data_IF_967952644031
#
_entry.id   IF_967952644031
#
_cell.length_a   1.000
_cell.length_b   1.000
_cell.length_c   1.000
_cell.angle_alpha   90.00
_cell.angle_beta   90.00
_cell.angle_gamma   90.00
#
_symmetry.space_group_name_H-M   'P 1'
#
loop_
_entity.id
_entity.type
_entity.pdbx_description
1 polymer ?
#
# COMPACT_ATOMS: atom_id res chain seq x y z
N UNK A 1 31.66 43.07 40.07
CA UNK A 1 31.13 43.58 39.10
C UNK A 1 30.61 42.35 38.01
N UNK A 2 29.38 42.27 37.98
CA UNK A 2 28.16 41.48 37.34
C UNK A 2 28.33 41.79 36.43
N UNK A 3 28.65 40.38 35.40
CA UNK A 3 28.64 40.58 33.50
C UNK A 3 27.12 40.93 33.05
N UNK A 4 26.85 41.73 32.30
CA UNK A 4 25.48 41.90 31.98
C UNK A 4 24.89 40.45 31.27
N UNK A 5 23.98 39.59 31.23
CA UNK A 5 23.36 38.94 30.59
C UNK A 5 23.17 39.77 29.47
N UNK A 6 23.49 39.28 28.31
CA UNK A 6 23.09 39.39 26.86
C UNK A 6 21.55 38.92 26.67
N UNK A 7 20.67 39.91 25.95
CA UNK A 7 19.36 39.13 26.20
C UNK A 7 19.41 38.10 25.04
N UNK A 8 19.45 36.88 25.22
CA UNK A 8 19.45 36.26 23.41
C UNK A 8 18.24 36.16 23.00
N UNK A 9 17.68 37.15 21.85
CA UNK A 9 16.88 37.76 20.91
C UNK A 9 16.16 36.57 20.45
N UNK A 10 15.42 36.37 20.81
CA UNK A 10 14.11 35.66 20.32
C UNK A 10 14.32 34.79 18.44
N UNK A 11 14.77 34.07 17.83
CA UNK A 11 14.87 34.23 16.66
C UNK A 11 13.57 34.14 16.18
N UNK A 12 12.93 34.60 14.81
CA UNK A 12 11.77 34.66 14.36
C UNK A 12 10.78 32.94 14.07
N UNK A 13 9.76 32.57 14.44
CA UNK A 13 9.62 31.04 14.06
C UNK A 13 9.57 30.68 12.69
N UNK A 14 9.54 31.30 11.81
CA UNK A 14 9.82 30.27 10.46
C UNK A 14 11.41 29.97 10.29
N UNK A 15 12.19 30.40 11.00
CA UNK A 15 13.73 30.03 10.97
C UNK A 15 14.12 29.12 11.61
N UNK A 16 12.82 27.99 12.38
CA UNK A 16 12.68 26.54 13.22
C UNK A 16 12.05 26.05 12.23
N UNK A 17 11.65 26.13 10.87
CA UNK A 17 11.53 25.73 10.18
C UNK A 17 12.21 24.33 9.56
N UNK A 18 12.41 23.03 9.97
CA UNK A 18 13.75 22.52 8.96
C UNK A 18 12.31 21.31 8.57
N UNK A 19 13.16 21.09 7.49
CA UNK A 19 12.98 20.03 6.76
C UNK A 19 13.27 18.25 6.67
N UNK A 20 12.07 17.76 6.39
CA UNK A 20 12.00 16.25 7.27
C UNK A 20 13.10 15.38 7.01
N UNK A 21 14.12 16.04 6.63
CA UNK A 21 15.78 15.10 6.91
C UNK A 21 15.62 13.65 6.16
N UNK A 22 16.01 12.74 6.80
CA UNK A 22 16.33 11.33 6.78
C UNK A 22 14.73 11.51 6.35
N UNK A 23 13.51 11.29 7.06
CA UNK A 23 11.98 11.17 6.78
C UNK A 23 11.75 11.33 5.69
N UNK A 24 12.14 12.31 4.78
CA UNK A 24 11.72 12.29 3.26
C UNK A 24 11.89 10.85 2.30
N UNK A 25 12.79 10.25 3.12
CA UNK A 25 13.09 8.75 2.37
C UNK A 25 12.21 7.83 3.08
N UNK A 26 11.56 8.13 3.89
CA UNK A 26 10.60 7.01 4.59
C UNK A 26 9.73 7.04 4.08
N UNK A 27 9.07 8.40 3.72
CA UNK A 27 7.59 9.05 2.72
C UNK A 27 7.66 8.35 1.05
N UNK A 28 9.28 8.32 0.47
CA UNK A 28 9.55 8.25 -0.67
C UNK A 28 9.38 6.40 -0.96
N UNK A 29 9.62 5.45 0.08
CA UNK A 29 9.95 4.08 -0.07
C UNK A 29 8.10 3.79 0.34
N UNK A 30 7.64 4.29 1.03
CA UNK A 30 6.54 4.09 0.71
C UNK A 30 5.33 4.33 -0.06
N UNK A 31 5.51 5.94 -0.86
CA UNK A 31 5.57 6.18 -2.29
C UNK A 31 6.12 4.83 -3.30
N UNK A 32 7.09 4.77 -3.16
CA UNK A 32 7.37 3.46 -4.16
C UNK A 32 6.31 2.05 -4.05
N UNK A 33 6.22 2.11 -2.87
CA UNK A 33 6.10 0.49 -2.45
C UNK A 33 3.72 0.95 -2.86
N UNK A 34 3.53 1.72 -2.51
CA UNK A 34 2.18 2.26 -2.53
C UNK A 34 2.00 2.25 -4.36
N UNK A 35 2.94 3.03 -4.86
CA UNK A 35 2.94 2.79 -6.51
C UNK A 35 3.04 0.92 -6.96
N UNK A 36 3.97 -0.22 -6.26
CA UNK A 36 4.18 -1.05 -6.60
C UNK A 36 3.27 -1.99 -6.24
N UNK A 37 1.60 -1.20 -4.97
CA UNK A 37 0.51 -2.14 -4.78
C UNK A 37 1.15 -3.03 -3.45
N UNK A 38 2.21 -2.39 -2.95
CA UNK A 38 2.74 -3.45 -1.45
C UNK A 38 2.14 -2.53 -0.69
N UNK A 39 1.61 -1.56 -0.20
CA UNK A 39 0.96 -1.44 0.78
C UNK A 39 -0.49 -0.40 0.91
N UNK A 40 -0.89 -0.50 1.90
CA UNK A 40 -2.91 0.53 1.99
C UNK A 40 -2.39 1.27 2.35
N UNK A 41 -2.29 2.48 1.71
CA UNK A 41 -1.35 3.96 2.36
C UNK A 41 -2.83 4.29 3.22
N UNK A 42 -2.71 4.68 4.19
CA UNK A 42 -3.81 5.62 4.53
C UNK A 42 -3.08 7.30 5.29
N UNK A 43 -3.80 7.95 3.78
CA UNK A 43 -3.47 9.08 3.70
C UNK A 43 -3.45 10.27 4.70
N UNK A 44 -4.49 9.89 5.48
CA UNK A 44 -4.77 10.77 6.82
C UNK A 44 -3.84 10.87 8.07
N UNK A 45 -3.45 9.59 8.48
CA UNK A 45 -2.61 9.37 9.16
C UNK A 45 -1.10 9.69 9.05
N UNK A 46 -0.89 9.80 7.71
CA UNK A 46 0.63 9.72 7.24
C UNK A 46 0.46 11.21 7.32
N UNK A 47 -0.32 12.21 6.67
CA UNK A 47 -0.88 13.38 7.07
C UNK A 47 -0.46 14.18 8.48
N UNK A 48 -0.69 13.50 9.50
CA UNK A 48 -0.90 13.60 11.09
C UNK A 48 0.73 13.44 10.84
N UNK A 49 1.31 12.78 10.93
CA UNK A 49 2.68 12.03 10.92
C UNK A 49 3.63 13.18 10.24
N UNK A 50 3.64 13.51 9.20
CA UNK A 50 4.27 14.20 8.63
C UNK A 50 3.60 15.75 9.26
N UNK A 51 2.73 16.12 9.93
CA UNK A 51 2.33 17.17 10.54
C UNK A 51 3.06 17.53 11.60
N UNK A 52 3.15 16.59 12.32
CA UNK A 52 4.17 16.53 13.75
C UNK A 52 5.72 16.42 13.45
N UNK A 53 6.27 15.68 11.76
CA UNK A 53 7.11 16.15 11.56
C UNK A 53 7.82 17.15 11.35
N UNK A 54 6.65 17.88 10.77
CA UNK A 54 7.20 19.42 10.15
C UNK A 54 6.85 20.41 11.49
N UNK A 55 6.30 20.29 12.38
CA UNK A 55 6.12 21.41 13.47
C UNK A 55 7.52 21.98 13.90
N UNK A 56 7.32 23.10 14.07
CA UNK A 56 9.08 23.95 14.24
C UNK A 56 9.09 23.83 15.83
N UNK A 57 9.94 23.64 15.73
CA UNK A 57 10.48 23.29 17.41
C UNK A 57 12.06 24.12 17.47
N UNK A 58 11.92 25.08 18.53
CA UNK A 58 13.24 26.08 18.37
C UNK A 58 14.18 25.28 19.16
N UNK A 59 13.73 24.32 19.88
CA UNK A 59 14.86 23.83 21.01
C UNK A 59 15.74 22.58 20.63
N UNK A 60 17.14 22.64 20.53
CA UNK A 60 17.64 20.91 19.90
C UNK A 60 17.63 19.97 20.96
N UNK A 61 17.55 20.13 21.96
CA UNK A 61 16.85 18.75 22.65
C UNK A 61 15.37 18.43 22.12
N UNK A 62 15.01 18.93 22.06
CA UNK A 62 13.37 18.71 21.62
C UNK A 62 13.28 18.35 20.83
N UNK A 63 13.80 18.87 19.46
CA UNK A 63 14.27 18.23 18.06
C UNK A 63 14.57 16.99 17.82
N UNK A 64 15.37 16.84 18.98
CA UNK A 64 16.27 15.46 19.16
C UNK A 64 15.45 14.49 19.68
N UNK A 65 14.60 14.39 20.76
CA UNK A 65 13.33 13.45 21.53
C UNK A 65 12.64 13.25 20.49
N UNK A 66 11.49 14.44 19.37
CA UNK A 66 11.12 14.00 18.17
C UNK A 66 11.23 12.66 17.61
N UNK A 67 12.54 13.03 17.45
CA UNK A 67 13.12 11.68 16.66
C UNK A 67 13.26 10.75 16.70
N UNK A 68 13.54 10.53 18.22
CA UNK A 68 13.39 9.06 18.96
C UNK A 68 12.05 8.43 19.13
N UNK A 69 10.81 9.55 19.42
CA UNK A 69 9.78 9.23 19.23
C UNK A 69 8.75 8.86 18.06
N UNK A 70 9.39 9.56 17.25
CA UNK A 70 9.06 9.51 15.51
C UNK A 70 9.41 7.92 15.22
N UNK A 71 10.78 7.55 15.44
CA UNK A 71 10.85 6.17 15.27
C UNK A 71 9.98 5.23 15.09
N UNK A 72 9.62 4.93 16.33
CA UNK A 72 8.42 3.82 17.21
C UNK A 72 7.45 4.05 16.47
N UNK A 73 6.85 5.55 16.34
CA UNK A 73 6.02 5.75 15.25
C UNK A 73 5.35 5.52 14.43
N UNK A 74 7.07 5.87 13.18
CA UNK A 74 7.22 5.88 11.71
C UNK A 74 7.06 4.52 11.54
N UNK A 75 7.73 3.57 12.49
CA UNK A 75 8.10 1.91 12.33
C UNK A 75 6.27 0.85 12.15
N UNK A 76 5.35 1.43 13.49
CA UNK A 76 3.80 1.31 14.02
C UNK A 76 3.19 1.59 12.95
N UNK A 77 3.06 3.17 12.59
CA UNK A 77 2.71 3.75 10.93
C UNK A 77 2.86 2.96 9.68
N UNK A 78 4.01 2.05 9.17
CA UNK A 78 4.61 1.47 8.50
C UNK A 78 4.11 0.16 8.28
N UNK A 79 4.17 -0.55 9.56
CA UNK A 79 3.19 -1.78 9.78
C UNK A 79 1.89 -1.74 9.39
N UNK A 80 0.99 -1.03 10.00
CA UNK A 80 -0.53 -0.70 9.71
C UNK A 80 -0.28 -0.14 8.47
N UNK A 81 0.04 -0.13 7.84
CA UNK A 81 0.13 0.69 6.11
C UNK A 81 0.28 -0.84 5.41
N UNK A 82 1.05 -1.78 5.75
CA UNK A 82 1.26 -3.01 5.54
C UNK A 82 0.22 -4.09 5.26
N UNK A 83 0.48 -4.60 4.37
CA UNK A 83 -0.45 -6.22 4.82
C UNK A 83 -0.23 -7.03 5.62
N UNK A 84 1.05 -7.35 6.62
CA UNK A 84 1.77 -7.65 7.18
C UNK A 84 0.50 -8.23 8.18
N UNK A 85 0.87 -9.26 8.71
CA UNK A 85 -0.11 -10.43 10.07
C UNK A 85 0.29 -9.03 11.58
N UNK A 86 -1.25 -9.17 12.19
CA UNK A 86 -1.11 -8.49 13.29
C UNK A 86 -0.13 -9.26 14.13
N UNK A 87 0.51 -8.19 15.35
CA UNK A 87 1.51 -9.30 16.36
C UNK A 87 0.39 -10.09 17.30
N UNK A 88 -0.40 -10.42 17.18
CA UNK A 88 -1.69 -11.37 17.64
C UNK A 88 -1.71 -12.48 16.56
N UNK A 89 -1.64 -12.25 15.54
CA UNK A 89 -1.55 -13.81 14.90
C UNK A 89 -0.25 -14.25 14.57
N UNK A 90 1.00 -13.46 14.81
CA UNK A 90 2.58 -13.91 14.93
C UNK A 90 2.43 -14.54 16.47
N UNK A 91 1.82 -14.09 17.52
CA UNK A 91 1.78 -14.54 18.52
C UNK A 91 1.13 -16.06 18.64
N UNK A 92 0.18 -15.86 18.55
CA UNK A 92 -0.45 -17.34 18.33
C UNK A 92 0.18 -18.78 17.56
N UNK A 93 0.33 -18.22 16.28
CA UNK A 93 1.20 -18.95 15.53
C UNK A 93 2.65 -19.48 15.85
N UNK A 94 2.95 -18.37 16.79
CA UNK A 94 4.29 -18.60 16.92
C UNK A 94 4.85 -19.81 17.42
N UNK A 95 4.11 -20.75 18.01
CA UNK A 95 4.77 -22.00 19.02
C UNK A 95 4.96 -22.86 17.67
N UNK A 96 4.55 -22.68 16.24
CA UNK A 96 4.37 -23.52 15.19
C UNK A 96 5.49 -23.26 14.81
N UNK A 97 6.23 -21.70 14.88
CA UNK A 97 7.29 -21.64 14.31
C UNK A 97 8.55 -21.59 15.18
N UNK A 98 8.52 -22.04 16.21
CA UNK A 98 9.76 -22.53 17.33
C UNK A 98 9.66 -23.91 17.05
N UNK A 99 8.66 -25.17 15.97
CA UNK A 99 9.87 -25.93 15.76
C UNK A 99 9.85 -26.31 14.28
N UNK A 100 10.38 -24.84 13.57
CA UNK A 100 11.52 -24.93 12.34
C UNK A 100 12.79 -25.45 13.01
N UNK A 101 13.15 -25.91 11.55
CA UNK A 101 14.94 -26.40 11.93
C UNK A 101 15.78 -25.20 11.38
N UNK A 102 16.79 -24.99 11.95
CA UNK A 102 17.95 -23.96 11.11
C UNK A 102 17.81 -23.19 10.05
N UNK A 103 17.97 -24.79 9.05
CA UNK A 103 18.64 -24.65 7.76
C UNK A 103 17.05 -24.01 7.02
N UNK A 104 15.79 -24.54 7.57
CA UNK A 104 14.26 -24.07 7.05
C UNK A 104 14.34 -22.79 7.16
N UNK A 105 14.44 -22.10 8.17
CA UNK A 105 14.65 -20.75 8.81
C UNK A 105 15.02 -19.87 7.68
N UNK A 106 16.70 -20.47 7.20
CA UNK A 106 17.66 -20.13 5.93
C UNK A 106 16.72 -20.27 5.06
N UNK A 107 16.31 -20.67 4.78
CA UNK A 107 15.66 -21.18 3.30
C UNK A 107 14.38 -20.32 3.29
N UNK A 108 13.36 -20.12 4.20
CA UNK A 108 12.73 -19.08 4.26
C UNK A 108 13.31 -17.49 4.20
N UNK A 109 14.05 -17.44 4.58
CA UNK A 109 14.71 -15.76 4.85
C UNK A 109 15.08 -15.06 3.66
N UNK A 110 15.52 -16.56 2.85
CA UNK A 110 16.73 -15.91 1.49
C UNK A 110 15.64 -16.38 0.54
N UNK A 111 14.78 -16.77 0.66
CA UNK A 111 13.35 -17.43 -0.46
C UNK A 111 12.33 -15.92 -0.17
N UNK A 112 12.04 -14.83 1.07
CA UNK A 112 11.37 -13.64 1.49
C UNK A 112 11.97 -12.73 0.84
N UNK A 113 13.51 -12.81 0.66
CA UNK A 113 14.21 -11.42 0.17
C UNK A 113 14.11 -11.71 -1.51
N UNK A 114 13.47 -10.57 -2.03
CA UNK A 114 13.34 -10.16 -3.25
C UNK A 114 14.42 -9.21 -3.36
N UNK A 115 15.32 -9.66 -3.97
CA UNK A 115 16.78 -8.98 -4.56
C UNK A 115 16.49 -7.96 -5.45
N UNK A 116 15.49 -7.94 -6.39
CA UNK A 116 15.03 -6.84 -6.74
C UNK A 116 14.35 -5.49 -6.23
N UNK A 117 13.74 -6.11 -5.49
CA UNK A 117 13.61 -5.06 -4.12
C UNK A 117 14.60 -4.38 -3.44
N UNK A 118 15.48 -4.96 -3.05
CA UNK A 118 16.78 -4.49 -3.09
C UNK A 118 17.48 -3.89 -3.19
N UNK A 119 17.35 -3.86 -4.93
CA UNK A 119 18.02 -3.55 -5.74
C UNK A 119 17.53 -1.90 -6.06
N UNK A 120 16.34 -2.07 -6.38
CA UNK A 120 14.95 -0.85 -6.15
C UNK A 120 15.12 -0.37 -5.17
N UNK A 121 15.33 -0.33 -3.79
CA UNK A 121 15.72 0.41 -2.64
C UNK A 121 16.73 1.12 -2.81
N UNK A 122 17.85 0.24 -3.03
CA UNK A 122 19.29 0.76 -3.18
C UNK A 122 19.10 1.57 -4.36
N UNK A 123 19.00 1.80 -5.39
CA UNK A 123 18.57 2.68 -6.56
C UNK A 123 17.88 3.73 -6.04
N UNK A 124 16.55 3.78 -5.23
CA UNK A 124 15.72 4.98 -4.58
C UNK A 124 17.08 5.77 -3.80
N UNK A 125 17.57 4.96 -2.72
CA UNK A 125 18.35 5.86 -1.68
C UNK A 125 19.46 6.61 -2.71
N UNK A 126 19.92 6.17 -3.42
CA UNK A 126 20.84 6.86 -3.98
C UNK A 126 20.65 7.78 -4.84
N UNK A 127 19.31 7.87 -5.92
CA UNK A 127 17.90 8.64 -6.05
C UNK A 127 18.01 9.95 -5.21
N UNK A 128 17.63 9.69 -4.58
CA UNK A 128 17.28 10.75 -2.92
C UNK A 128 18.76 11.20 -2.84
N UNK A 129 20.18 10.85 -1.95
CA UNK A 129 20.55 11.25 -2.11
C UNK A 129 20.99 12.56 -3.38
N UNK A 130 20.91 12.00 -4.64
CA UNK A 130 21.37 12.95 -5.64
C UNK A 130 20.68 13.87 -5.53
N UNK A 131 19.26 13.77 -5.86
CA UNK A 131 18.11 14.50 -5.80
C UNK A 131 18.29 15.60 -5.14
N UNK A 132 18.23 15.38 -3.60
CA UNK A 132 18.30 16.17 -2.43
C UNK A 132 19.40 17.27 -2.18
N UNK A 133 20.95 17.14 -3.43
CA UNK A 133 21.47 18.51 -3.65
C UNK A 133 21.02 19.24 -4.25
N UNK A 134 20.20 19.45 -5.12
CA UNK A 134 19.81 20.59 -5.90
C UNK A 134 17.65 20.64 -5.66
N UNK A 135 17.17 19.79 -4.95
CA UNK A 135 15.66 20.08 -4.66
C UNK A 135 15.44 19.90 -3.36
N UNK A 136 14.86 20.68 -2.81
CA UNK A 136 14.08 20.44 -1.40
C UNK A 136 12.76 19.32 -1.30
N UNK A 137 13.86 17.99 -1.16
CA UNK A 137 12.80 16.87 -1.71
C UNK A 137 11.32 17.35 -0.32
N UNK A 138 11.26 17.57 0.82
CA UNK A 138 9.72 18.09 1.43
C UNK A 138 9.01 18.17 1.27
N UNK A 139 9.50 19.17 0.46
CA UNK A 139 8.42 19.85 -0.62
C UNK A 139 7.47 19.14 -1.87
N UNK A 140 8.09 18.47 -2.31
CA UNK A 140 7.19 16.88 -2.84
C UNK A 140 6.75 16.15 -1.91
N UNK A 141 7.36 15.55 -0.97
CA UNK A 141 6.74 14.84 -0.14
C UNK A 141 5.32 15.40 0.06
N UNK A 142 5.71 16.53 0.77
CA UNK A 142 4.48 17.25 1.29
C UNK A 142 3.23 17.39 0.58
N UNK A 143 3.57 17.98 -0.76
CA UNK A 143 2.58 17.87 -1.79
C UNK A 143 1.96 16.77 -2.44
N UNK A 144 2.65 15.54 -2.18
CA UNK A 144 2.10 14.29 -2.55
C UNK A 144 1.56 13.82 -1.63
N UNK A 145 1.76 13.90 -0.41
CA UNK A 145 0.84 13.73 1.03
C UNK A 145 -0.52 14.31 0.97
N UNK A 146 -0.53 15.52 0.61
CA UNK A 146 -1.77 16.42 0.42
C UNK A 146 -2.64 16.30 -0.35
N UNK A 147 -1.94 16.04 -1.58
CA UNK A 147 -2.53 15.78 -2.77
C UNK A 147 -3.30 14.01 -2.97
N UNK A 148 -2.78 13.30 -2.01
CA UNK A 148 -3.03 12.16 -1.88
C UNK A 148 -4.15 11.95 -0.78
N UNK A 149 -4.44 12.88 -0.35
CA UNK A 149 -5.36 13.20 0.99
C UNK A 149 -6.90 13.66 0.55
N UNK A 150 -6.31 14.87 -0.63
CA UNK A 150 -7.26 15.62 -1.71
C UNK A 150 -8.18 15.17 -2.84
N UNK A 151 -7.28 14.22 -3.54
CA UNK A 151 -7.55 13.61 -5.01
C UNK A 151 -9.15 12.86 -4.24
N UNK A 152 -9.32 12.05 -3.72
CA UNK A 152 -10.77 11.25 -3.47
C UNK A 152 -11.75 12.77 -3.55
N UNK A 153 -11.04 13.62 -2.96
CA UNK A 153 -12.55 14.86 -3.24
C UNK A 153 -12.89 15.39 -4.08
N UNK A 154 -11.97 15.68 -4.66
CA UNK A 154 -12.61 16.04 -6.14
C UNK A 154 -12.85 15.08 -7.01
N UNK A 155 -14.03 16.26 -7.61
CA UNK A 155 -14.63 15.61 -8.46
C UNK A 155 -13.42 15.29 -9.81
N UNK A 156 -13.60 14.24 -10.78
CA UNK A 156 -13.14 13.28 -11.87
C UNK A 156 -12.92 14.38 -12.68
N UNK A 157 -11.52 15.19 -12.79
CA UNK A 157 -11.25 15.80 -14.26
C UNK A 157 -10.52 15.09 -15.32
N UNK A 158 -10.89 14.62 -16.10
CA UNK A 158 -10.58 14.12 -17.26
C UNK A 158 -9.69 14.83 -18.32
N UNK A 159 -8.73 15.07 -18.04
CA UNK A 159 -7.77 15.91 -18.85
C UNK A 159 -7.17 15.46 -20.25
N UNK A 160 -7.57 14.08 -20.08
CA UNK A 160 -7.27 13.43 -21.79
C UNK A 160 -8.62 12.88 -22.11
N UNK A 161 -8.77 12.92 -23.37
CA UNK A 161 -9.88 12.55 -24.35
C UNK A 161 -9.74 10.53 -23.54
N UNK A 162 -10.72 10.07 -23.57
CA UNK A 162 -11.44 8.81 -22.84
C UNK A 162 -10.55 7.84 -24.16
N UNK A 163 -9.52 7.38 -23.32
CA UNK A 163 -8.85 6.22 -24.14
C UNK A 163 -7.68 5.80 -23.36
N UNK A 164 -6.90 6.56 -22.66
CA UNK A 164 -6.19 5.46 -21.53
C UNK A 164 -6.99 4.81 -20.74
N UNK A 165 -6.30 3.94 -20.64
CA UNK A 165 -7.17 2.83 -18.92
C UNK A 165 -5.82 3.62 -18.02
N UNK A 166 -6.64 4.37 -17.19
CA UNK A 166 -5.71 4.18 -16.08
C UNK A 166 -5.91 3.06 -14.91
N UNK A 167 -4.90 2.29 -15.01
CA UNK A 167 -4.85 1.17 -14.12
C UNK A 167 -4.55 1.78 -13.05
N UNK A 168 -5.55 2.09 -12.31
CA UNK A 168 -5.55 2.42 -10.76
C UNK A 168 -6.61 1.95 -9.53
N UNK A 169 -6.98 0.40 -10.09
CA UNK A 169 -7.95 -0.36 -9.27
C UNK A 169 -6.96 -1.28 -8.35
N UNK A 170 -6.49 -0.47 -7.28
CA UNK A 170 -5.97 -2.09 -6.45
C UNK A 170 -7.06 -3.05 -5.94
N UNK A 171 -6.82 -3.83 -7.34
CA UNK A 171 -7.67 -5.16 -7.12
C UNK A 171 -6.68 -6.24 -6.38
N UNK A 172 -6.57 -6.38 -5.13
CA UNK A 172 -6.30 -7.30 -4.63
C UNK A 172 -6.70 -8.76 -5.16
N UNK A 173 -5.78 -9.05 -6.26
CA UNK A 173 -5.95 -10.32 -6.71
C UNK A 173 -4.66 -11.13 -6.09
N UNK A 174 -5.43 -12.41 -5.36
CA UNK A 174 -4.05 -13.63 -4.57
C UNK A 174 -3.58 -14.32 -6.00
N UNK A 175 -2.00 -13.41 -6.14
CA UNK A 175 -1.56 -14.40 -7.25
C UNK A 175 -1.11 -15.43 -6.58
N UNK A 176 -1.83 -16.88 -7.01
CA UNK A 176 -1.42 -18.17 -6.88
C UNK A 176 -0.34 -18.26 -8.31
N UNK A 177 0.82 -18.40 -8.03
CA UNK A 177 1.89 -19.44 -9.07
C UNK A 177 2.05 -18.99 -10.41
N UNK A 178 3.33 -18.85 -10.48
CA UNK A 178 3.87 -18.93 -12.06
C UNK A 178 3.27 -19.07 -13.19
N UNK A 179 3.18 -18.43 -14.30
CA UNK A 179 2.37 -18.76 -15.52
C UNK A 179 3.09 -17.36 -16.35
N UNK A 180 3.77 -17.60 -17.42
CA UNK A 180 3.83 -16.54 -18.37
C UNK A 180 3.10 -15.44 -18.40
N UNK A 181 3.22 -14.25 -18.96
CA UNK A 181 2.43 -13.24 -19.66
C UNK A 181 1.97 -13.19 -20.73
N UNK A 182 0.59 -13.28 -20.84
CA UNK A 182 0.28 -13.59 -22.18
C UNK A 182 -0.26 -12.32 -22.45
N UNK A 183 0.23 -11.40 -23.80
CA UNK A 183 -0.63 -10.11 -23.97
C UNK A 183 -1.32 -10.16 -25.05
N UNK A 184 -2.48 -10.88 -24.70
CA UNK A 184 -3.72 -10.87 -25.96
C UNK A 184 -4.92 -10.18 -25.35
N UNK A 185 -5.26 -9.18 -25.62
CA UNK A 185 -6.74 -8.55 -25.81
C UNK A 185 -7.55 -9.78 -26.76
N UNK A 186 -7.44 -11.02 -26.43
CA UNK A 186 -8.75 -11.67 -26.93
C UNK A 186 -9.86 -11.98 -25.67
N UNK A 187 -10.86 -11.22 -25.71
CA UNK A 187 -12.12 -11.69 -24.64
C UNK A 187 -11.93 -13.02 -25.30
N UNK A 188 -11.72 -13.85 -23.82
CA UNK A 188 -12.29 -15.57 -24.28
C UNK A 188 -13.85 -14.90 -24.20
N UNK A 189 -14.96 -15.55 -24.87
CA UNK A 189 -16.31 -14.93 -25.27
C UNK A 189 -16.96 -15.48 -23.72
N UNK A 190 -16.32 -15.75 -22.67
CA UNK A 190 -17.58 -16.41 -21.72
C UNK A 190 -18.33 -15.70 -21.82
N UNK A 191 -19.45 -15.87 -22.36
CA UNK A 191 -20.79 -15.79 -22.68
C UNK A 191 -21.36 -14.96 -20.99
N UNK A 192 -20.87 -16.08 -20.15
CA UNK A 192 -21.07 -16.23 -18.75
C UNK A 192 -20.97 -14.59 -17.69
N UNK A 193 -19.70 -14.05 -18.10
CA UNK A 193 -19.98 -12.90 -17.54
C UNK A 193 -20.01 -11.39 -18.40
N UNK A 194 -20.82 -10.47 -17.72
CA UNK A 194 -21.27 -9.12 -18.82
C UNK A 194 -19.88 -8.48 -18.95
N UNK A 195 -19.84 -7.77 -20.89
CA UNK A 195 -18.47 -7.55 -20.81
C UNK A 195 -18.00 -5.63 -20.20
N UNK A 196 -16.72 -5.71 -19.75
CA UNK A 196 -16.42 -4.62 -19.46
C UNK A 196 -15.84 -3.91 -19.83
N UNK A 197 -16.43 -3.07 -21.12
CA UNK A 197 -16.00 -2.47 -22.03
C UNK A 197 -15.69 -0.59 -21.90
N UNK A 198 -16.63 -0.42 -20.76
CA UNK A 198 -17.01 0.83 -20.25
C UNK A 198 -16.23 1.57 -19.44
N UNK A 199 -15.79 2.71 -19.37
CA UNK A 199 -14.91 3.34 -18.68
C UNK A 199 -15.04 2.90 -16.84
N UNK A 200 -14.40 3.27 -16.24
CA UNK A 200 -14.62 2.62 -14.78
C UNK A 200 -14.83 3.63 -13.89
N UNK A 201 -16.25 4.45 -14.30
CA UNK A 201 -17.20 5.28 -13.32
C UNK A 201 -17.56 4.38 -12.77
N UNK A 202 -18.26 5.51 -11.21
CA UNK A 202 -19.11 4.36 -10.47
C UNK A 202 -20.25 4.39 -10.73
N UNK A 203 -21.02 5.07 -11.91
CA UNK A 203 -22.36 5.07 -12.31
C UNK A 203 -22.27 3.59 -12.87
N UNK A 204 -20.99 3.56 -13.80
CA UNK A 204 -20.52 2.10 -14.79
C UNK A 204 -20.60 1.05 -14.33
N UNK A 205 -20.14 1.19 -13.41
CA UNK A 205 -19.60 0.18 -12.03
C UNK A 205 -20.50 -0.54 -11.22
N UNK A 206 -21.35 0.66 -11.13
CA UNK A 206 -23.26 0.20 -10.67
C UNK A 206 -24.21 -0.39 -11.64
N UNK A 207 -23.44 0.28 -13.29
CA UNK A 207 -24.45 -0.90 -13.86
C UNK A 207 -24.17 -2.09 -14.46
N UNK A 208 -23.11 -2.25 -14.24
CA UNK A 208 -22.13 -3.35 -14.70
C UNK A 208 -22.57 -4.40 -13.53
N UNK A 209 -22.64 -4.44 -12.36
CA UNK A 209 -23.32 -5.14 -11.09
C UNK A 209 -24.43 -5.18 -11.15
N UNK A 210 -25.46 -4.55 -11.75
CA UNK A 210 -26.46 -4.74 -11.96
C UNK A 210 -26.80 -5.90 -13.18
N UNK A 211 -25.72 -5.25 -14.18
CA UNK A 211 -25.96 -6.37 -15.29
C UNK A 211 -25.54 -7.67 -14.68
N UNK A 212 -23.94 -8.39 -13.86
CA UNK A 212 -23.86 -9.33 -13.19
C UNK A 212 -25.04 -10.13 -12.28
N UNK A 213 -25.80 -9.16 -11.19
CA UNK A 213 -27.02 -10.16 -10.33
C UNK A 213 -28.13 -10.36 -11.63
N UNK A 214 -28.39 -9.71 -12.10
CA UNK A 214 -29.59 -10.21 -13.49
C UNK A 214 -28.88 -11.18 -14.51
N UNK A 215 -27.79 -11.37 -14.30
CA UNK A 215 -27.12 -12.89 -14.98
C UNK A 215 -27.42 -13.89 -14.08
N UNK A 216 -26.64 -13.31 -12.99
CA UNK A 216 -26.14 -15.07 -12.20
C UNK A 216 -27.70 -14.81 -11.25
N UNK A 217 -28.47 -13.79 -11.39
CA UNK A 217 -29.98 -14.80 -11.14
C UNK A 217 -30.48 -15.56 -11.81
N UNK A 218 -30.19 -16.12 -12.84
CA UNK A 218 -30.89 -16.90 -13.84
C UNK A 218 -30.16 -18.23 -13.86
N UNK A 219 -29.06 -18.58 -13.39
CA UNK A 219 -27.90 -19.72 -13.28
C UNK A 219 -28.45 -20.15 -11.96
N UNK A 220 -28.70 -21.38 -12.44
CA UNK A 220 -29.38 -22.79 -11.49
C UNK A 220 -28.23 -23.84 -12.24
N UNK A 221 -27.94 -24.55 -10.70
CA UNK A 221 -27.56 -26.23 -11.10
C UNK A 221 -28.94 -27.03 -11.24
N UNK A 222 -29.33 -27.78 -12.52
CA UNK A 222 -30.30 -28.46 -12.27
C UNK A 222 -29.60 -30.61 -11.78
N UNK A 223 -30.49 -30.63 -10.34
CA UNK A 223 -29.95 -32.14 -10.52
C UNK A 223 -30.72 -32.81 -10.88
N UNK A 224 -30.91 -34.24 -11.34
CA UNK A 224 -31.70 -35.02 -12.07
C UNK A 224 -32.49 -35.43 -10.92
N UNK A 225 -34.17 -35.68 -11.61
CA UNK A 225 -35.19 -35.88 -10.42
C UNK A 225 -34.53 -37.40 -9.63
N UNK A 226 -34.06 -38.08 -10.53
CA UNK A 226 -33.98 -39.82 -10.36
C UNK A 226 -31.98 -39.99 -10.69
N UNK A 227 -31.83 -40.86 -9.64
CA UNK A 227 -30.33 -41.40 -10.53
C UNK A 227 -30.52 -42.64 -11.28
N UNK A 228 -29.91 -42.72 -12.26
CA UNK A 228 -30.04 -44.20 -13.26
C UNK A 228 -29.54 -45.25 -12.22
N UNK A 229 -29.97 -46.73 -12.94
CA UNK A 229 -29.97 -47.78 -12.12
C UNK A 229 -28.89 -47.91 -11.41
N UNK A 230 -27.98 -48.06 -12.69
CA UNK A 230 -26.56 -48.10 -12.22
C UNK A 230 -25.76 -47.66 -11.47
N UNK A 231 -26.13 -46.13 -10.97
CA UNK A 231 -25.58 -45.22 -10.58
C UNK A 231 -24.63 -45.90 -9.31
N UNK A 232 -23.51 -45.36 -8.89
CA UNK A 232 -22.20 -45.72 -7.92
C UNK A 232 -22.74 -45.24 -6.91
N UNK A 233 -22.71 -45.48 -5.68
CA UNK A 233 -22.61 -44.88 -4.32
C UNK A 233 -21.05 -44.39 -4.08
N UNK A 234 -20.72 -43.18 -3.62
CA UNK A 234 -19.69 -42.38 -3.24
C UNK A 234 -20.04 -41.19 -2.05
N UNK A 235 -19.11 -40.68 -1.61
CA UNK A 235 -19.26 -39.43 -0.50
C UNK A 235 -18.58 -38.31 -1.13
N UNK A 236 -19.28 -36.97 -0.79
CA UNK A 236 -18.41 -36.17 -1.19
C UNK A 236 -17.84 -34.69 0.38
N UNK A 237 -17.16 -34.90 0.15
CA UNK A 237 -16.48 -34.14 1.51
C UNK A 237 -16.19 -32.51 0.94
N UNK A 238 -16.83 -31.73 1.47
CA UNK A 238 -16.69 -29.95 1.33
C UNK A 238 -15.41 -29.56 2.53
N UNK A 239 -14.91 -29.39 2.69
CA UNK A 239 -13.78 -28.47 4.01
C UNK A 239 -13.43 -27.20 3.34
N UNK A 240 -14.54 -26.48 4.04
CA UNK A 240 -14.16 -24.83 4.03
C UNK A 240 -13.28 -24.58 5.14
N UNK A 241 -12.38 -23.86 5.09
CA UNK A 241 -11.38 -23.74 6.30
C UNK A 241 -11.73 -22.00 5.78
#
# INVERSE_FOLDING_TARGET
MTKPKTPTASLPLWRYWRGLSGWNFYFLVKFALLWGGYLNFHPMLNLVFLAFLLVPIPQYKLHRIRHWIAIPLGFMLFWHDTWLPGPESIASQGSQIAGFSADYIWDLVTRFINWNMVGAFFVLLVLWLFISQWLRVTVFVSAIVVWLVVSPLLPSFSLWPAGQPTTAAANTAVNTAGGTAIATNTALANNDIPPQTEPPTSANLTNWLNAFYASEQKRKTTFPDALPADAQPFDVLIINI
#
